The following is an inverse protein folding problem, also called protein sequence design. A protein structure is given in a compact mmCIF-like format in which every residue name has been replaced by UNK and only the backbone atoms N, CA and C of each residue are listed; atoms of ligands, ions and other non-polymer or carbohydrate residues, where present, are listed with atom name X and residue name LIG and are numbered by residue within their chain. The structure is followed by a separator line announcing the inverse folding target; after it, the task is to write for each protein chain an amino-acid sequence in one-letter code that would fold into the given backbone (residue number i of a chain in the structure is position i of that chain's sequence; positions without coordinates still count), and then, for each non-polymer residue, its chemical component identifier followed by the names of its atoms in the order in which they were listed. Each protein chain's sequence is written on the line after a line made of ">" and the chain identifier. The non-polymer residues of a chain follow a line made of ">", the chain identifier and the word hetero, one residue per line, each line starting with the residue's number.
data_IF_216993874247
#
_entry.id   IF_216993874247
#
_cell.length_a   1.000
_cell.length_b   1.000
_cell.length_c   1.000
_cell.angle_alpha   90.00
_cell.angle_beta   90.00
_cell.angle_gamma   90.00
#
_symmetry.space_group_name_H-M   'P 1'
#
loop_
_entity.id
_entity.type
_entity.pdbx_description
1 polymer ?
#
# COMPACT_ATOMS: atom_id res chain seq x y z
N UNK A 1 16.66 -23.58 0.55
CA UNK A 1 16.68 -21.47 0.97
C UNK A 1 15.61 -21.79 0.70
N UNK A 2 15.63 -20.63 2.19
CA UNK A 2 14.01 -19.78 2.54
C UNK A 2 14.08 -18.89 1.23
N UNK A 3 13.04 -18.77 1.37
CA UNK A 3 12.30 -17.38 0.75
C UNK A 3 12.24 -16.30 1.25
N UNK A 4 13.10 -14.76 0.75
CA UNK A 4 12.59 -13.94 1.74
C UNK A 4 11.79 -13.24 2.14
N UNK A 5 11.33 -12.98 3.79
CA UNK A 5 10.41 -13.10 4.61
C UNK A 5 10.05 -11.15 4.01
N UNK A 6 9.00 -11.35 3.02
CA UNK A 6 8.89 -9.48 3.12
C UNK A 6 8.20 -9.05 4.29
N UNK A 7 8.69 -7.85 4.40
CA UNK A 7 8.85 -7.18 5.33
C UNK A 7 7.11 -6.70 5.47
N UNK A 8 6.15 -6.67 6.50
CA UNK A 8 4.89 -6.31 6.73
C UNK A 8 4.60 -5.10 5.90
N UNK A 9 5.17 -3.81 5.39
CA UNK A 9 5.20 -3.02 4.46
C UNK A 9 5.20 -3.86 2.90
N UNK A 10 6.04 -4.26 2.95
CA UNK A 10 6.09 -4.54 1.36
C UNK A 10 5.34 -5.90 1.00
N UNK A 11 4.41 -6.48 1.78
CA UNK A 11 3.36 -7.69 1.81
C UNK A 11 2.12 -6.58 1.71
N UNK A 12 2.07 -5.37 2.22
CA UNK A 12 0.50 -4.08 1.55
C UNK A 12 1.17 -3.53 0.39
N UNK A 13 2.22 -2.86 0.34
CA UNK A 13 2.70 -3.09 -1.56
C UNK A 13 2.28 -3.60 -2.03
N UNK A 14 2.78 -5.27 -2.08
CA UNK A 14 1.84 -6.26 -2.89
C UNK A 14 0.47 -6.15 -2.93
N UNK A 15 0.03 -6.78 -1.64
CA UNK A 15 -2.04 -6.13 -2.10
C UNK A 15 -2.08 -5.16 -2.62
N UNK A 16 -1.45 -3.99 -2.78
CA UNK A 16 -1.81 -2.70 -3.42
C UNK A 16 -1.86 -3.30 -4.72
N UNK A 17 -0.93 -3.91 -5.54
CA UNK A 17 -0.60 -4.64 -6.83
C UNK A 17 -1.47 -4.95 -7.28
N UNK A 18 -1.66 -5.97 -6.78
CA UNK A 18 -3.16 -7.10 -6.67
C UNK A 18 -4.31 -6.74 -6.79
N UNK A 19 -4.09 -5.64 -6.25
CA UNK A 19 -5.97 -5.20 -6.05
C UNK A 19 -6.13 -4.11 -7.39
N UNK A 20 -5.07 -3.14 -7.58
CA UNK A 20 -4.75 -2.48 -8.75
C UNK A 20 -5.25 -3.37 -10.26
N UNK A 21 -4.18 -4.41 -10.01
CA UNK A 21 -4.58 -5.64 -11.21
C UNK A 21 -5.69 -6.27 -11.49
N UNK A 22 -6.33 -6.45 -10.36
CA UNK A 22 -7.81 -7.05 -10.48
C UNK A 22 -8.68 -5.92 -10.24
N UNK A 23 -8.27 -4.53 -11.08
CA UNK A 23 -9.15 -3.62 -11.22
C UNK A 23 -10.39 -2.75 -10.34
N UNK A 24 -9.92 -3.23 -9.32
CA UNK A 24 -10.28 -2.67 -7.69
C UNK A 24 -10.25 -0.78 -8.12
N UNK A 25 -10.57 -0.68 -6.56
CA UNK A 25 -10.14 1.04 -6.36
C UNK A 25 -9.65 1.61 -5.51
N UNK A 26 -8.79 2.55 -5.20
CA UNK A 26 -7.82 2.94 -3.68
C UNK A 26 -8.75 2.79 -3.14
N UNK A 27 -10.22 3.09 -3.17
CA UNK A 27 -11.28 2.74 -1.68
C UNK A 27 -11.06 1.26 -1.31
N UNK A 28 -11.10 0.72 -1.92
CA UNK A 28 -10.82 -1.01 -1.31
C UNK A 28 -9.24 -0.99 -0.42
N UNK A 29 -8.70 -0.06 0.23
CA UNK A 29 -7.06 -0.21 0.76
C UNK A 29 -8.40 -0.46 2.21
N UNK A 30 -7.44 -1.16 2.68
CA UNK A 30 -7.87 -2.32 3.99
C UNK A 30 -7.64 -1.42 5.01
N UNK A 31 -6.36 -0.46 4.91
CA UNK A 31 -6.07 0.10 6.13
C UNK A 31 -6.87 2.16 5.85
N UNK A 32 -7.48 1.66 7.13
CA UNK A 32 -8.10 3.10 7.91
C UNK A 32 -7.51 4.14 8.18
N UNK A 33 -7.87 5.16 7.80
CA UNK A 33 -7.00 6.44 8.10
C UNK A 33 -7.27 6.93 9.12
N UNK A 34 -6.88 5.95 10.56
CA UNK A 34 -7.57 6.21 11.81
C UNK A 34 -6.05 7.20 12.21
N UNK A 35 -6.71 8.17 12.47
CA UNK A 35 -6.08 9.34 13.17
C UNK A 35 -6.37 9.11 14.97
N UNK A 36 -5.59 9.24 15.88
CA UNK A 36 -5.62 8.88 17.72
C UNK A 36 -5.90 10.28 17.78
N UNK A 37 -7.02 10.41 18.60
CA UNK A 37 -7.22 11.91 19.07
C UNK A 37 -6.36 12.99 19.27
N UNK A 38 -4.98 12.59 20.07
CA UNK A 38 -3.77 12.75 20.41
C UNK A 38 -2.96 13.58 19.05
N UNK A 39 -3.54 13.13 17.35
CA UNK A 39 -2.46 13.66 16.44
C UNK A 39 -1.33 12.42 16.25
N UNK A 40 -1.30 11.48 17.28
CA UNK A 40 -0.32 10.62 16.83
C UNK A 40 -0.61 9.55 15.48
N UNK A 41 0.67 9.81 14.70
CA UNK A 41 0.54 8.46 13.54
C UNK A 41 0.29 7.23 13.98
N UNK A 42 -0.87 6.48 13.80
CA UNK A 42 -0.73 5.03 13.91
C UNK A 42 -0.21 4.36 12.87
N UNK A 43 0.54 3.07 13.09
CA UNK A 43 0.98 2.22 12.40
C UNK A 43 0.18 1.81 11.17
N UNK A 44 -0.68 2.11 10.82
CA UNK A 44 -1.96 1.94 9.66
C UNK A 44 -1.65 2.86 8.53
N UNK A 45 -0.97 4.15 8.68
CA UNK A 45 -0.91 5.35 7.72
C UNK A 45 0.32 4.45 6.96
N UNK A 46 1.18 4.22 7.53
CA UNK A 46 2.30 3.33 6.85
C UNK A 46 1.97 2.27 6.12
N UNK A 47 1.12 1.42 6.50
CA UNK A 47 0.76 0.47 5.44
C UNK A 47 -0.49 0.75 5.08
N UNK A 48 -0.97 1.99 4.81
CA UNK A 48 -2.07 2.53 4.08
C UNK A 48 -1.08 2.96 2.88
N UNK A 49 -0.07 3.54 3.18
CA UNK A 49 1.09 4.49 2.51
C UNK A 49 1.47 3.27 1.23
N UNK A 50 2.06 2.35 1.94
CA UNK A 50 2.54 1.17 0.91
C UNK A 50 1.50 0.51 0.39
N UNK A 51 0.43 0.14 0.63
CA UNK A 51 -0.64 -0.14 -0.18
C UNK A 51 -1.08 0.47 -1.18
N UNK A 52 -1.43 1.82 -1.14
CA UNK A 52 -1.21 2.71 -2.56
C UNK A 52 -0.32 2.88 -3.32
N UNK A 53 1.00 2.81 -2.59
CA UNK A 53 2.27 3.23 -3.54
C UNK A 53 2.11 1.80 -4.45
N UNK A 54 2.11 0.67 -4.09
CA UNK A 54 2.07 -0.58 -5.07
C UNK A 54 0.59 -0.44 -5.79
N UNK A 55 -0.75 -0.32 -5.57
CA UNK A 55 -1.53 0.06 -6.27
C UNK A 55 -1.32 1.58 -7.39
N UNK A 56 -0.53 2.35 -7.00
CA UNK A 56 -0.15 3.04 -8.08
C UNK A 56 0.77 3.49 -9.44
N UNK A 57 2.08 2.20 -9.03
CA UNK A 57 2.46 1.44 -9.91
C UNK A 57 1.72 1.07 -10.54
N UNK A 58 0.84 0.13 -10.86
CA UNK A 58 0.32 -0.22 -11.84
C UNK A 58 -1.00 0.50 -12.82
N UNK A 59 -1.36 1.56 -12.05
CA UNK A 59 -2.38 2.62 -12.68
C UNK A 59 -1.50 3.41 -13.45
N UNK A 60 -0.43 3.68 -12.84
CA UNK A 60 0.08 5.04 -13.50
C UNK A 60 1.59 4.36 -13.54
N UNK A 61 1.78 3.32 -14.86
CA UNK A 61 3.67 2.87 -15.28
C UNK A 61 4.13 3.97 -15.76
N UNK A 62 3.75 4.89 -15.35
CA UNK A 62 4.20 6.26 -16.18
C UNK A 62 5.20 7.19 -15.12
N UNK A 63 4.88 7.20 -13.73
CA UNK A 63 5.60 7.94 -12.24
C UNK A 63 6.86 7.61 -12.74
N UNK A 64 7.56 7.13 -13.42
CA UNK A 64 9.09 6.80 -13.43
C UNK A 64 9.73 7.59 -14.77
N UNK A 65 9.42 9.06 -14.90
CA UNK A 65 10.11 9.97 -15.49
C UNK A 65 11.28 10.71 -14.54
N UNK A 66 12.32 10.66 -14.71
CA UNK A 66 13.38 11.32 -14.03
C UNK A 66 13.27 12.91 -13.60
#
# INVERSE_FOLDING_TARGET
>A
MAAPRHSPLERARLRGRAAARAGGSIADCPYPDKRTQSGRLTWSRAFRRAWMDGFAEVINPQADMP
#
